data_IF_367448282316
#
_entry.id   IF_367448282316
#
_cell.length_a   1.000
_cell.length_b   1.000
_cell.length_c   1.000
_cell.angle_alpha   90.00
_cell.angle_beta   90.00
_cell.angle_gamma   90.00
#
_symmetry.space_group_name_H-M   'P 1'
#
loop_
_entity.id
_entity.type
_entity.pdbx_description
1 polymer ?
#
# COMPACT_ATOMS: atom_id res chain seq x y z
N UNK A 1 38.42 -13.33 -54.92
CA UNK A 1 38.41 -14.00 -53.61
C UNK A 1 37.51 -13.17 -52.78
N UNK A 2 37.46 -13.47 -51.72
CA UNK A 2 36.00 -12.81 -51.15
C UNK A 2 36.64 -11.54 -50.61
N UNK A 3 36.11 -10.80 -50.11
CA UNK A 3 35.93 -9.54 -49.59
C UNK A 3 35.30 -9.77 -47.91
N UNK A 4 36.05 -9.32 -47.33
CA UNK A 4 35.50 -9.52 -45.34
C UNK A 4 34.98 -8.31 -44.90
N UNK A 5 33.83 -8.67 -44.73
CA UNK A 5 33.10 -7.31 -43.86
C UNK A 5 33.54 -7.79 -42.15
N UNK A 6 33.80 -6.58 -42.11
CA UNK A 6 34.24 -5.91 -40.69
C UNK A 6 33.09 -5.57 -39.86
N UNK A 7 32.24 -6.19 -39.24
CA UNK A 7 31.31 -6.06 -38.32
C UNK A 7 31.71 -5.02 -37.38
N UNK A 8 31.51 -4.24 -36.65
CA UNK A 8 31.83 -4.09 -35.35
C UNK A 8 30.74 -3.93 -34.54
N UNK A 9 30.42 -4.74 -33.25
CA UNK A 9 29.39 -4.97 -32.50
C UNK A 9 29.94 -4.10 -31.56
N UNK A 10 29.44 -2.89 -31.30
CA UNK A 10 29.34 -2.56 -30.35
C UNK A 10 28.70 -3.08 -29.01
N UNK A 11 28.92 -3.81 -28.56
CA UNK A 11 28.57 -4.52 -26.92
C UNK A 11 27.88 -3.26 -26.15
N UNK A 12 26.61 -2.71 -25.93
CA UNK A 12 26.16 -2.15 -24.49
C UNK A 12 26.75 -2.69 -23.82
N UNK A 13 27.26 -1.71 -23.00
CA UNK A 13 27.94 -1.95 -21.41
C UNK A 13 27.13 -1.62 -20.22
N UNK A 14 26.30 -2.96 -20.46
CA UNK A 14 25.24 -2.85 -19.14
C UNK A 14 25.96 -3.06 -18.01
N UNK A 15 26.24 -2.16 -17.06
CA UNK A 15 26.65 -1.57 -15.94
C UNK A 15 25.23 -2.38 -15.19
N UNK A 16 25.66 -3.43 -14.95
CA UNK A 16 25.20 -3.69 -13.60
C UNK A 16 25.60 -3.23 -12.57
N UNK A 17 23.89 -2.88 -12.57
CA UNK A 17 24.23 -1.80 -10.63
C UNK A 17 25.07 -3.20 -9.54
N UNK A 18 25.94 -3.06 -9.30
CA UNK A 18 25.91 -4.52 -7.80
C UNK A 18 24.49 -3.93 -7.11
N UNK A 19 24.27 -5.61 -7.25
CA UNK A 19 23.56 -5.87 -6.16
C UNK A 19 24.37 -5.84 -4.75
N UNK A 20 24.77 -4.74 -3.99
CA UNK A 20 25.76 -4.40 -2.58
C UNK A 20 24.26 -5.38 -1.89
N UNK A 21 24.79 -6.44 -1.03
CA UNK A 21 24.33 -6.96 -0.42
C UNK A 21 23.75 -5.76 0.99
N UNK A 22 23.05 -5.39 1.39
CA UNK A 22 21.97 -4.29 2.40
C UNK A 22 23.22 -4.59 3.47
N UNK A 23 23.52 -3.63 3.28
CA UNK A 23 25.01 -3.36 4.31
C UNK A 23 23.99 -2.58 5.70
N UNK A 24 24.08 -3.55 6.56
CA UNK A 24 23.10 -3.41 7.90
C UNK A 24 24.18 -1.90 8.52
N UNK A 25 23.68 -0.60 8.57
CA UNK A 25 24.63 0.36 8.75
C UNK A 25 23.18 1.47 10.11
N UNK A 26 23.35 0.38 11.05
CA UNK A 26 22.97 0.84 12.38
C UNK A 26 23.37 2.05 12.72
N UNK A 27 22.61 3.42 13.02
CA UNK A 27 23.14 4.78 13.63
C UNK A 27 22.96 4.65 15.23
N UNK A 28 24.19 5.03 15.25
CA UNK A 28 24.88 5.30 16.55
C UNK A 28 24.11 6.85 17.13
N UNK A 29 23.33 6.64 18.51
CA UNK A 29 22.75 7.76 18.87
C UNK A 29 24.33 8.98 18.95
N UNK A 30 24.02 9.99 19.52
CA UNK A 30 25.15 11.04 19.94
C UNK A 30 26.15 10.70 21.27
N UNK A 31 25.30 9.46 22.24
CA UNK A 31 26.02 9.06 23.30
C UNK A 31 26.86 7.97 23.06
N UNK A 32 26.89 7.36 22.26
CA UNK A 32 27.72 6.01 21.89
C UNK A 32 27.29 4.97 22.42
N UNK A 33 25.80 4.88 22.76
CA UNK A 33 25.09 3.45 22.78
C UNK A 33 24.54 2.98 21.62
N UNK A 34 24.18 1.57 21.43
CA UNK A 34 23.09 0.70 20.74
C UNK A 34 21.99 0.27 21.27
N UNK A 35 21.29 0.37 20.94
CA UNK A 35 19.87 -0.44 21.29
C UNK A 35 18.86 -0.87 20.75
N UNK A 36 18.22 -1.46 21.19
CA UNK A 36 16.65 -2.61 20.37
C UNK A 36 15.68 -1.42 19.76
N UNK A 37 15.95 0.16 20.14
CA UNK A 37 14.63 1.19 19.76
C UNK A 37 14.66 1.46 18.29
N UNK A 38 14.69 0.21 17.27
CA UNK A 38 14.63 0.72 16.15
C UNK A 38 13.35 0.43 15.53
N UNK A 39 12.13 0.31 16.48
CA UNK A 39 10.67 -0.15 16.11
C UNK A 39 9.87 1.19 17.14
N UNK A 40 8.85 1.19 16.35
CA UNK A 40 7.89 2.28 17.40
C UNK A 40 7.34 1.69 18.61
N UNK A 41 8.31 2.06 19.95
CA UNK A 41 7.15 1.76 20.75
C UNK A 41 6.75 -0.03 21.02
N UNK A 42 7.85 -0.69 21.69
CA UNK A 42 7.15 -2.05 22.57
C UNK A 42 6.90 -1.64 24.04
N UNK A 43 6.08 -1.51 24.59
CA UNK A 43 5.25 -2.08 25.81
C UNK A 43 4.09 -2.57 25.85
N UNK A 44 3.22 -2.31 27.23
CA UNK A 44 1.80 -2.84 27.64
C UNK A 44 1.28 -1.77 26.89
N UNK A 45 1.57 -1.06 27.28
CA UNK A 45 0.82 0.50 26.97
C UNK A 45 0.64 1.83 26.22
N UNK A 46 1.82 1.50 24.62
CA UNK A 46 1.70 2.62 23.66
C UNK A 46 1.98 1.60 22.11
N UNK A 47 0.65 0.60 22.07
CA UNK A 47 0.59 -0.73 21.63
C UNK A 47 0.14 -0.10 20.23
N UNK A 48 0.77 0.56 19.08
CA UNK A 48 -0.22 0.86 17.99
C UNK A 48 1.06 -0.36 16.73
N UNK A 49 0.11 -1.49 16.27
CA UNK A 49 -0.07 -2.42 15.97
C UNK A 49 -0.90 -2.90 14.45
N UNK A 50 -0.42 -3.17 13.46
CA UNK A 50 -1.10 -3.62 12.42
C UNK A 50 -0.79 -4.98 12.06
N UNK A 51 -1.78 -5.91 11.36
CA UNK A 51 -1.27 -7.24 10.96
C UNK A 51 -0.19 -7.27 9.76
N UNK A 52 0.65 -8.55 10.20
CA UNK A 52 1.31 -8.75 9.51
C UNK A 52 1.53 -8.59 7.40
N UNK A 53 0.34 -9.14 7.23
CA UNK A 53 0.18 -9.21 5.46
C UNK A 53 -0.16 -8.05 5.49
N UNK A 54 -0.71 -7.12 6.45
CA UNK A 54 -1.13 -5.72 5.82
C UNK A 54 -0.14 -4.45 5.67
N UNK A 55 0.60 -4.77 6.67
CA UNK A 55 2.27 -4.41 6.60
C UNK A 55 2.86 -4.14 5.47
N UNK A 56 2.90 -5.51 4.98
CA UNK A 56 3.92 -6.31 3.43
C UNK A 56 3.48 -5.82 2.30
N UNK A 57 1.69 -5.84 2.35
CA UNK A 57 1.05 -5.50 1.25
C UNK A 57 1.03 -3.87 1.22
N UNK A 58 0.96 -3.38 1.89
CA UNK A 58 1.45 -1.40 2.26
C UNK A 58 2.53 -1.63 1.75
N UNK A 59 3.25 -1.80 2.23
CA UNK A 59 5.25 -1.52 2.21
C UNK A 59 5.25 -2.00 0.54
N UNK A 60 4.81 -2.69 0.43
CA UNK A 60 5.20 -3.00 -1.61
C UNK A 60 4.43 -2.14 -2.12
N UNK A 61 2.97 -1.88 -1.88
CA UNK A 61 2.43 -0.80 -2.96
C UNK A 61 3.28 0.49 -2.89
N UNK A 62 3.60 0.83 -1.29
CA UNK A 62 4.13 1.89 -1.42
C UNK A 62 5.92 2.12 -2.43
N UNK A 63 6.33 1.43 -1.95
CA UNK A 63 7.77 0.79 -2.23
C UNK A 63 7.58 0.97 -4.18
N UNK A 64 6.79 0.08 -4.56
CA UNK A 64 6.34 0.39 -6.24
C UNK A 64 6.03 1.43 -7.06
N UNK A 65 5.34 1.87 -5.73
CA UNK A 65 5.05 4.05 -6.21
C UNK A 65 6.56 5.26 -6.54
N UNK A 66 6.99 4.39 -5.30
CA UNK A 66 8.36 5.51 -4.81
C UNK A 66 9.57 5.11 -6.10
N UNK A 67 9.47 3.68 -6.68
CA UNK A 67 10.21 3.45 -7.49
C UNK A 67 9.87 3.75 -9.23
N UNK A 68 8.39 3.93 -8.90
CA UNK A 68 7.48 4.40 -10.57
C UNK A 68 7.69 6.10 -10.31
N UNK A 69 8.11 6.44 -9.62
CA UNK A 69 8.52 8.24 -8.97
C UNK A 69 9.66 8.36 -9.99
N UNK A 70 10.26 7.37 -10.15
CA UNK A 70 11.83 7.80 -10.89
C UNK A 70 12.22 8.91 -10.55
N UNK A 71 11.96 9.79 -9.46
CA UNK A 71 12.70 11.28 -8.79
C UNK A 71 14.19 10.72 -8.93
N UNK A 72 14.91 10.79 -9.86
CA UNK A 72 16.00 11.81 -9.90
C UNK A 72 15.82 13.21 -9.98
N UNK A 73 15.48 13.74 -8.72
CA UNK A 73 15.96 15.16 -8.77
C UNK A 73 16.43 16.27 -7.45
N UNK A 74 17.37 16.79 -7.76
CA UNK A 74 17.44 18.23 -7.25
C UNK A 74 16.25 19.44 -7.73
N UNK A 75 15.42 18.75 -8.55
CA UNK A 75 14.46 19.72 -9.04
C UNK A 75 13.62 20.07 -7.64
N UNK A 76 12.99 21.80 -7.21
CA UNK A 76 12.08 21.78 -6.42
C UNK A 76 10.75 21.97 -6.46
N UNK A 77 10.45 21.01 -6.09
CA UNK A 77 8.24 21.38 -5.63
C UNK A 77 8.31 22.36 -5.14
N UNK A 78 7.47 23.35 -5.79
CA UNK A 78 7.32 24.63 -5.00
C UNK A 78 8.49 25.52 -4.53
N UNK A 79 9.86 25.41 -4.85
CA UNK A 79 10.37 26.28 -4.78
C UNK A 79 11.12 25.03 -3.42
N UNK A 80 10.96 23.99 -3.05
CA UNK A 80 11.87 23.44 -2.23
C UNK A 80 11.99 21.71 -2.62
N UNK A 81 13.38 21.75 -2.03
CA UNK A 81 13.97 20.68 -2.37
C UNK A 81 13.01 19.63 -1.37
N UNK A 82 12.46 18.37 -2.07
CA UNK A 82 11.93 17.36 -1.40
C UNK A 82 13.30 16.89 -0.43
N UNK A 83 13.07 16.63 0.82
CA UNK A 83 13.97 15.70 1.41
C UNK A 83 13.25 14.85 1.72
N UNK A 84 12.19 13.71 0.90
CA UNK A 84 11.66 12.53 0.98
C UNK A 84 10.35 12.13 0.39
N UNK A 85 10.11 11.08 -0.06
CA UNK A 85 8.71 10.67 -0.44
C UNK A 85 7.79 9.98 1.05
N UNK A 86 6.63 10.54 1.37
CA UNK A 86 5.44 10.60 1.77
C UNK A 86 4.68 9.79 1.74
N UNK A 87 3.40 8.93 2.45
CA UNK A 87 2.65 8.85 1.99
C UNK A 87 1.92 8.00 3.11
N UNK A 88 0.86 8.71 3.53
CA UNK A 88 -0.17 8.15 4.96
C UNK A 88 -1.63 7.34 3.93
N UNK A 89 -1.29 6.38 4.21
CA UNK A 89 -2.93 5.63 4.28
C UNK A 89 -3.68 5.92 4.80
N UNK A 90 -5.29 5.32 4.52
CA UNK A 90 -6.59 5.72 5.24
C UNK A 90 -6.32 7.14 5.99
N UNK A 91 -5.80 8.35 5.32
CA UNK A 91 -5.97 9.14 5.91
C UNK A 91 -7.32 9.96 6.37
N UNK A 92 -7.46 10.15 7.50
CA UNK A 92 -8.84 10.58 7.54
C UNK A 92 -9.53 9.90 8.88
N UNK A 93 -9.00 8.72 9.31
CA UNK A 93 -9.98 7.22 9.68
C UNK A 93 -9.32 6.94 11.87
N UNK A 94 -10.01 6.01 12.17
CA UNK A 94 -9.61 5.63 13.29
C UNK A 94 -8.22 5.14 12.99
N UNK A 95 -7.53 4.73 12.05
CA UNK A 95 -6.72 3.60 11.69
C UNK A 95 -5.68 4.60 10.46
N UNK A 96 -4.51 5.34 10.54
CA UNK A 96 -3.65 6.02 9.96
C UNK A 96 -2.05 5.28 9.83
N UNK A 97 -1.90 4.94 8.71
CA UNK A 97 -0.44 4.29 8.48
C UNK A 97 0.64 5.15 7.62
N UNK A 98 1.27 5.38 8.23
CA UNK A 98 2.40 6.50 7.45
C UNK A 98 3.29 5.67 7.05
N UNK A 99 4.33 5.74 5.92
CA UNK A 99 5.26 5.04 5.15
C UNK A 99 6.15 6.31 4.57
N UNK A 100 7.18 6.09 4.60
CA UNK A 100 8.36 7.22 4.52
C UNK A 100 9.55 6.58 3.77
N UNK A 101 10.45 7.51 3.09
CA UNK A 101 11.54 7.63 2.08
C UNK A 101 11.96 8.27 2.54
N UNK A 102 12.68 8.89 3.14
CA UNK A 102 13.64 10.37 4.00
C UNK A 102 15.62 10.31 3.19
N UNK A 103 15.88 11.27 2.49
CA UNK A 103 17.40 11.44 2.30
C UNK A 103 17.71 12.70 2.56
N UNK A 104 19.46 12.85 2.64
CA UNK A 104 19.68 14.46 3.17
C UNK A 104 19.20 14.98 1.51
N UNK A 105 18.55 16.36 1.59
CA UNK A 105 18.67 16.93 0.69
C UNK A 105 20.48 17.39 -0.60
N UNK A 106 21.27 17.13 0.37
CA UNK A 106 22.77 17.20 -0.61
C UNK A 106 23.33 16.22 -1.09
N UNK A 107 22.85 14.92 -0.99
CA UNK A 107 22.50 13.28 -1.36
C UNK A 107 22.09 13.17 -2.53
N UNK A 108 22.40 12.42 -3.44
CA UNK A 108 21.70 12.24 -4.91
C UNK A 108 21.50 10.69 -4.57
N UNK A 109 19.85 10.84 -4.56
CA UNK A 109 19.46 9.50 -4.01
C UNK A 109 18.13 9.40 -5.37
N UNK A 110 17.88 8.20 -5.34
CA UNK A 110 16.96 7.61 -6.61
C UNK A 110 16.27 6.13 -6.29
N UNK A 111 15.05 6.51 -5.34
CA UNK A 111 14.43 5.44 -5.04
C UNK A 111 14.23 4.15 -5.95
N UNK A 112 14.49 3.33 -5.35
CA UNK A 112 14.42 1.95 -5.89
C UNK A 112 13.55 1.05 -5.77
N UNK A 113 12.54 0.94 -6.25
CA UNK A 113 11.27 -0.24 -5.85
C UNK A 113 11.78 -1.26 -4.85
N UNK A 114 12.78 -2.32 -5.77
CA UNK A 114 13.23 -3.42 -5.19
C UNK A 114 14.02 -3.24 -3.66
N UNK A 115 14.57 -2.46 -3.67
CA UNK A 115 15.64 -2.13 -2.55
C UNK A 115 14.47 -1.64 -1.12
N UNK A 116 13.56 -0.55 -1.64
CA UNK A 116 12.70 -0.43 -1.18
C UNK A 116 11.81 -1.27 -0.12
N UNK A 117 11.36 -2.15 -0.95
CA UNK A 117 10.53 -3.64 -0.37
C UNK A 117 11.54 -4.14 0.33
N UNK A 118 12.49 -4.56 0.36
CA UNK A 118 13.49 -5.22 0.85
C UNK A 118 13.55 -4.57 2.20
N UNK A 119 14.23 -3.58 2.25
CA UNK A 119 14.21 -2.68 3.71
C UNK A 119 13.07 -2.36 4.28
N UNK A 120 11.68 -1.98 3.74
CA UNK A 120 10.07 -2.06 4.52
C UNK A 120 9.72 -3.55 5.10
N UNK A 121 10.40 -4.65 4.55
CA UNK A 121 9.67 -5.59 4.92
C UNK A 121 11.00 -6.20 5.96
N UNK A 122 11.81 -5.75 6.07
CA UNK A 122 13.18 -6.20 6.95
C UNK A 122 12.52 -5.31 8.22
N UNK A 123 12.43 -4.03 8.38
CA UNK A 123 11.63 -3.06 9.47
C UNK A 123 10.53 -4.10 9.78
N UNK A 124 9.45 -4.65 9.27
CA UNK A 124 7.93 -5.27 9.55
C UNK A 124 8.48 -6.51 9.75
N UNK A 125 9.27 -7.26 9.73
CA UNK A 125 10.34 -8.23 10.35
C UNK A 125 10.51 -8.25 11.76
N UNK A 126 11.49 -7.29 11.89
CA UNK A 126 11.99 -7.02 13.16
C UNK A 126 11.39 -6.75 14.00
N UNK A 127 10.55 -5.57 13.57
CA UNK A 127 9.52 -4.80 15.11
C UNK A 127 7.94 -5.33 15.07
N UNK A 128 8.41 -7.35 15.46
CA UNK A 128 7.64 -7.64 15.70
C UNK A 128 6.84 -7.74 17.08
N UNK A 129 6.20 -8.00 17.66
CA UNK A 129 5.86 -7.92 19.11
C UNK A 129 6.37 -9.06 20.04
N UNK A 130 7.63 -8.80 21.02
CA UNK A 130 8.23 -9.55 21.76
C UNK A 130 7.37 -10.67 21.55
N UNK A 131 7.75 -12.08 20.81
CA UNK A 131 7.42 -13.50 21.57
C UNK A 131 5.47 -13.69 20.78
N UNK A 132 5.17 -12.36 20.22
CA UNK A 132 4.04 -12.83 19.60
C UNK A 132 3.35 -13.64 18.88
N UNK A 133 2.86 -14.96 18.89
CA UNK A 133 2.49 -15.82 17.58
C UNK A 133 1.59 -14.91 16.55
N UNK A 134 1.32 -13.83 17.21
CA UNK A 134 -0.08 -13.15 16.35
C UNK A 134 0.13 -12.56 15.19
N UNK A 135 1.22 -12.46 14.30
CA UNK A 135 1.39 -11.95 13.27
C UNK A 135 1.07 -10.47 13.43
N UNK A 136 1.31 -9.81 14.86
CA UNK A 136 0.80 -8.03 14.56
C UNK A 136 2.43 -7.61 14.41
N UNK A 137 2.37 -6.06 13.96
CA UNK A 137 3.92 -5.56 13.49
C UNK A 137 3.66 -3.84 14.13
N UNK A 138 4.49 -3.35 14.53
CA UNK A 138 4.51 -2.21 15.21
C UNK A 138 4.97 -1.10 14.11
N UNK A 139 5.83 -1.18 13.46
CA UNK A 139 7.24 -0.58 12.24
C UNK A 139 7.81 0.33 13.23
N UNK A 140 8.54 0.86 11.93
CA UNK A 140 10.32 0.63 12.91
C UNK A 140 10.81 2.18 11.53
N UNK A 141 12.32 2.03 11.96
CA UNK A 141 12.92 2.66 10.89
C UNK A 141 13.90 1.77 10.57
N UNK A 142 14.60 2.36 9.50
CA UNK A 142 15.99 1.38 9.07
C UNK A 142 16.85 2.74 8.00
N UNK A 143 17.58 2.86 8.26
CA UNK A 143 18.92 3.70 7.17
C UNK A 143 19.91 2.56 6.52
N UNK A 144 19.76 2.71 4.52
CA UNK A 144 20.30 1.97 4.24
C UNK A 144 20.79 3.01 2.88
N UNK A 145 22.31 3.08 2.91
CA UNK A 145 23.23 3.95 1.94
C UNK A 145 22.28 5.63 2.72
N UNK A 146 21.77 6.56 1.58
CA UNK A 146 21.80 8.08 1.58
C UNK A 146 20.28 8.21 2.46
N UNK A 147 19.52 6.98 2.09
CA UNK A 147 18.23 7.03 2.58
C UNK A 147 17.30 6.54 3.97
N UNK A 148 16.84 6.86 4.55
CA UNK A 148 16.25 6.25 6.18
C UNK A 148 14.53 5.95 4.98
N UNK A 149 14.33 4.94 5.97
CA UNK A 149 12.91 3.78 5.49
C UNK A 149 12.25 4.10 6.97
N UNK A 150 10.98 4.21 7.10
CA UNK A 150 10.37 4.07 7.91
C UNK A 150 8.49 3.90 7.73
N UNK A 151 8.32 3.00 8.73
CA UNK A 151 6.54 3.29 8.37
C UNK A 151 6.33 2.69 9.67
N UNK A 152 5.19 3.61 10.48
CA UNK A 152 4.22 3.72 11.84
C UNK A 152 2.84 3.74 11.60
N UNK A 153 1.81 3.62 12.59
CA UNK A 153 0.87 4.07 12.91
C UNK A 153 0.55 4.91 13.30
N UNK A 154 -0.06 6.09 12.66
CA UNK A 154 -0.08 7.68 13.05
C UNK A 154 -1.38 7.68 13.84
N UNK A 155 -2.17 7.13 13.61
CA UNK A 155 -3.67 6.34 14.42
C UNK A 155 -3.64 5.06 15.02
N UNK A 156 -3.97 4.75 15.59
CA UNK A 156 -3.99 2.73 15.74
C UNK A 156 -5.63 2.71 16.03
N UNK A 157 -6.30 1.95 15.56
CA UNK A 157 -7.57 1.52 16.70
C UNK A 157 -7.15 0.36 16.86
N UNK A 158 -7.66 0.77 18.74
CA UNK A 158 -7.41 -0.21 19.83
C UNK A 158 -7.73 -1.52 19.31
N UNK A 159 -7.00 -2.52 20.00
CA UNK A 159 -6.59 -3.79 19.98
C UNK A 159 -7.87 -4.90 20.27
N UNK A 160 -8.71 -4.06 21.71
CA UNK A 160 -9.81 -4.55 22.24
C UNK A 160 -10.75 -4.58 20.99
N UNK A 161 -10.91 -3.53 20.40
CA UNK A 161 -12.27 -3.14 19.33
C UNK A 161 -12.03 -4.23 18.14
N UNK A 162 -11.26 -4.21 17.87
CA UNK A 162 -10.14 -5.05 16.93
C UNK A 162 -10.74 -6.46 16.66
N UNK A 163 -10.02 -7.28 18.04
CA UNK A 163 -10.48 -8.27 18.48
C UNK A 163 -11.60 -8.95 18.20
N UNK A 164 -12.71 -8.20 18.57
CA UNK A 164 -14.38 -8.40 18.43
C UNK A 164 -15.13 -7.77 17.44
N UNK A 165 -14.45 -7.36 15.84
CA UNK A 165 -14.62 -6.67 14.77
C UNK A 165 -15.26 -7.85 14.28
N UNK A 166 -16.40 -8.15 13.66
CA UNK A 166 -16.60 -8.79 12.13
C UNK A 166 -16.56 -8.35 11.14
N UNK A 167 -15.90 -8.96 10.42
CA UNK A 167 -15.92 -8.27 8.82
C UNK A 167 -17.21 -7.87 7.85
N UNK A 168 -18.23 -6.90 8.04
CA UNK A 168 -19.17 -6.64 7.35
C UNK A 168 -19.29 -6.19 6.43
N UNK A 169 -20.57 -5.54 5.76
CA UNK A 169 -20.65 -5.12 4.60
C UNK A 169 -21.48 -4.83 3.48
N UNK A 170 -21.70 -4.73 2.58
CA UNK A 170 -22.79 -4.51 1.50
C UNK A 170 -22.10 -4.29 0.12
N UNK A 171 -22.98 -4.93 -1.31
CA UNK A 171 -22.59 -4.17 -2.63
C UNK A 171 -23.74 -3.89 -2.88
N UNK A 172 -23.86 -2.83 -3.59
CA UNK A 172 -25.18 -2.51 -4.46
C UNK A 172 -24.60 -2.08 -6.01
N UNK A 173 -25.76 -2.27 -6.69
CA UNK A 173 -25.07 -2.63 -7.98
C UNK A 173 -26.34 -1.46 -8.64
N UNK A 174 -26.31 -0.41 -9.74
CA UNK A 174 -27.32 -0.54 -10.56
C UNK A 174 -26.91 -0.09 -12.25
N UNK A 175 -27.35 -1.16 -12.82
CA UNK A 175 -27.56 -0.97 -14.40
C UNK A 175 -27.98 -0.09 -15.00
N UNK A 176 -26.79 0.84 -16.35
CA UNK A 176 -27.44 1.62 -17.20
C UNK A 176 -27.82 0.81 -18.34
N UNK A 177 -28.50 1.07 -18.78
CA UNK A 177 -28.84 0.32 -20.44
C UNK A 177 -29.31 1.33 -21.39
N UNK A 178 -28.53 1.45 -22.48
CA UNK A 178 -29.31 1.67 -23.62
C UNK A 178 -30.62 1.03 -24.26
N UNK A 179 -30.87 2.24 -25.23
CA UNK A 179 -32.11 1.84 -25.85
C UNK A 179 -32.77 0.61 -26.00
N UNK A 180 -31.29 -0.32 -26.65
CA UNK A 180 -31.80 -1.66 -27.22
C UNK A 180 -32.13 -2.51 -26.17
N UNK A 181 -31.58 -1.81 -24.47
CA UNK A 181 -31.83 -2.74 -23.35
C UNK A 181 -30.36 -3.46 -23.01
N UNK A 182 -29.36 -3.30 -23.83
CA UNK A 182 -28.16 -3.95 -23.21
C UNK A 182 -27.99 -2.93 -22.56
N UNK A 183 -26.74 -3.44 -21.23
CA UNK A 183 -26.41 -3.00 -20.02
C UNK A 183 -24.82 -2.27 -20.57
N UNK A 184 -24.34 -1.15 -20.83
CA UNK A 184 -23.41 -0.25 -21.26
C UNK A 184 -22.32 0.26 -20.34
N UNK A 185 -22.79 0.07 -19.17
CA UNK A 185 -21.72 0.31 -17.67
C UNK A 185 -23.09 -0.04 -15.96
N UNK A 186 -22.10 -0.62 -15.40
CA UNK A 186 -22.61 -1.27 -14.28
C UNK A 186 -22.38 0.08 -12.82
N UNK A 187 -22.86 0.94 -12.26
CA UNK A 187 -22.40 1.62 -11.00
C UNK A 187 -22.62 0.59 -9.41
N UNK A 188 -21.48 0.37 -9.26
CA UNK A 188 -21.32 -0.02 -7.68
C UNK A 188 -21.30 0.83 -6.52
N UNK A 189 -21.80 0.35 -5.56
CA UNK A 189 -21.89 0.69 -4.36
C UNK A 189 -21.04 0.09 -3.26
N UNK A 190 -20.11 -0.14 -2.74
CA UNK A 190 -19.68 -1.17 -1.75
C UNK A 190 -19.52 -0.18 -0.36
N UNK A 191 -19.80 -0.80 0.61
CA UNK A 191 -19.51 -0.51 1.92
C UNK A 191 -19.16 -1.42 3.15
N UNK A 192 -18.17 -1.39 3.66
CA UNK A 192 -17.79 -2.01 4.71
C UNK A 192 -17.08 -1.72 5.98
N UNK A 193 -17.11 -2.62 6.93
CA UNK A 193 -16.54 -2.43 8.45
C UNK A 193 -15.50 -3.94 8.88
N UNK A 194 -14.77 -3.74 9.74
CA UNK A 194 -14.13 -4.67 10.75
C UNK A 194 -12.83 -5.04 9.96
N UNK A 195 -12.58 -3.86 8.79
CA UNK A 195 -11.19 -4.31 8.45
C UNK A 195 -9.87 -3.34 9.12
N UNK A 196 -9.00 -4.37 9.57
CA UNK A 196 -8.27 -3.67 10.10
C UNK A 196 -7.06 -3.50 8.49
N UNK A 197 -6.38 -2.40 8.76
CA UNK A 197 -5.21 -1.54 8.38
C UNK A 197 -5.64 -1.98 6.62
N UNK A 198 -6.34 -2.22 5.93
CA UNK A 198 -6.26 -2.35 4.65
C UNK A 198 -6.52 -1.24 3.46
N UNK A 199 -5.51 -1.07 2.85
CA UNK A 199 -5.62 0.12 1.58
C UNK A 199 -6.61 -0.01 0.56
N UNK A 200 -7.94 -0.39 1.54
CA UNK A 200 -9.27 -1.50 0.29
C UNK A 200 -9.10 -0.84 -0.71
N UNK A 201 -9.61 0.85 -0.78
CA UNK A 201 -9.82 1.40 -2.03
C UNK A 201 -8.44 0.86 -3.04
N UNK A 202 -7.69 1.48 -2.68
CA UNK A 202 -6.56 0.49 -3.16
C UNK A 202 -6.44 -0.48 -4.09
N UNK A 203 -6.44 -1.56 -3.36
CA UNK A 203 -6.64 -2.90 -3.16
C UNK A 203 -7.91 -3.44 -4.14
N UNK A 204 -8.68 -2.83 -3.93
CA UNK A 204 -10.02 -2.94 -4.82
C UNK A 204 -9.41 -2.52 -5.99
N UNK A 205 -9.82 -1.27 -6.33
CA UNK A 205 -9.21 -0.66 -7.51
C UNK A 205 -8.26 -1.29 -8.01
N UNK A 206 -7.05 -1.62 -7.33
CA UNK A 206 -6.20 -2.04 -8.55
C UNK A 206 -6.41 -4.12 -8.99
N UNK A 207 -6.75 -4.14 -7.95
CA UNK A 207 -7.52 -6.03 -8.41
C UNK A 207 -8.32 -6.25 -9.35
N UNK A 208 -9.43 -4.89 -9.60
CA UNK A 208 -10.35 -4.61 -10.64
C UNK A 208 -9.56 -4.38 -11.59
N UNK A 209 -8.67 -3.10 -11.65
CA UNK A 209 -8.20 -2.97 -12.89
C UNK A 209 -7.21 -4.35 -13.77
N UNK A 210 -6.59 -5.23 -12.57
CA UNK A 210 -5.93 -6.53 -13.08
C UNK A 210 -7.09 -7.39 -13.63
N UNK A 211 -8.27 -7.60 -13.54
CA UNK A 211 -9.34 -8.45 -14.40
C UNK A 211 -9.38 -8.48 -15.91
N UNK A 212 -8.91 -9.14 -16.63
CA UNK A 212 -8.82 -9.21 -18.07
C UNK A 212 -10.14 -8.74 -19.04
N UNK A 213 -11.30 -8.98 -18.31
CA UNK A 213 -12.61 -8.44 -18.38
C UNK A 213 -13.09 -6.99 -18.27
N UNK A 214 -12.43 -5.86 -17.42
CA UNK A 214 -12.52 -4.88 -16.60
C UNK A 214 -11.26 -3.69 -17.48
N UNK A 215 -11.83 -3.00 -18.75
CA UNK A 215 -11.10 -2.40 -18.88
C UNK A 215 -10.34 -1.33 -17.95
N UNK A 216 -11.83 -0.25 -17.50
CA UNK A 216 -11.03 0.53 -16.52
C UNK A 216 -12.11 0.49 -15.54
N UNK A 217 -11.48 1.22 -14.47
CA UNK A 217 -12.49 1.57 -13.11
C UNK A 217 -12.61 2.97 -12.71
N UNK A 218 -13.60 3.20 -13.68
CA UNK A 218 -14.30 4.69 -13.26
C UNK A 218 -15.02 5.55 -12.72
N UNK A 219 -15.18 6.65 -12.54
CA UNK A 219 -15.63 7.21 -11.41
C UNK A 219 -15.53 6.86 -9.36
N UNK A 220 -14.25 6.33 -9.61
CA UNK A 220 -13.62 6.61 -8.24
C UNK A 220 -14.13 7.04 -7.24
N UNK A 221 -14.42 6.57 -6.55
CA UNK A 221 -14.79 7.80 -5.11
C UNK A 221 -14.86 7.30 -3.59
N UNK A 222 -13.68 6.99 -3.00
CA UNK A 222 -13.59 6.11 -1.96
C UNK A 222 -13.40 7.56 -0.23
N UNK A 223 -14.25 6.75 0.82
CA UNK A 223 -14.18 7.96 1.33
C UNK A 223 -14.42 7.06 3.32
N UNK A 224 -14.06 7.49 3.98
CA UNK A 224 -14.89 6.90 5.39
C UNK A 224 -15.74 7.41 6.15
N UNK A 225 -16.49 7.09 6.38
CA UNK A 225 -17.71 7.33 7.47
C UNK A 225 -17.73 6.80 8.89
N UNK A 226 -17.13 7.99 9.17
CA UNK A 226 -16.96 7.91 11.02
C UNK A 226 -17.94 8.29 11.73
N UNK A 227 -17.88 7.45 12.20
CA UNK A 227 -19.55 7.40 13.66
C UNK A 227 -21.08 7.00 12.98
N UNK A 228 -20.95 5.99 11.75
CA UNK A 228 -21.92 6.28 11.22
C UNK A 228 -22.75 4.71 11.65
N UNK A 229 -22.22 4.13 11.73
CA UNK A 229 -22.25 2.51 12.28
C UNK A 229 -21.34 1.55 12.48
N UNK A 230 -21.12 0.42 13.18
CA UNK A 230 -19.70 -0.09 13.03
C UNK A 230 -20.02 -1.17 11.90
N UNK A 231 -21.00 -1.25 11.41
CA UNK A 231 -20.66 -1.95 10.00
C UNK A 231 -20.61 -1.49 9.13
N UNK A 232 -20.04 0.14 8.86
CA UNK A 232 -20.04 0.79 7.96
C UNK A 232 -19.26 1.80 7.89
N UNK A 233 -17.67 1.45 8.19
CA UNK A 233 -16.40 2.34 8.61
C UNK A 233 -16.16 2.75 7.14
N UNK A 234 -15.95 2.44 5.64
CA UNK A 234 -15.84 3.03 4.72
C UNK A 234 -17.00 2.38 3.37
N UNK A 235 -16.96 3.63 2.54
CA UNK A 235 -17.32 3.53 1.35
C UNK A 235 -16.61 3.32 0.13
N UNK A 236 -16.82 2.74 -0.62
CA UNK A 236 -16.47 3.04 -2.18
C UNK A 236 -17.61 2.96 -3.24
N UNK A 237 -17.46 4.23 -4.29
CA UNK A 237 -18.51 3.88 -5.54
C UNK A 237 -17.43 3.95 -6.93
N UNK A 238 -17.91 3.25 -7.91
CA UNK A 238 -16.89 3.09 -8.99
C UNK A 238 -17.92 2.48 -10.07
N UNK A 239 -17.70 2.64 -10.97
CA UNK A 239 -18.34 2.08 -12.23
C UNK A 239 -17.29 1.26 -13.25
N UNK A 240 -18.09 0.27 -13.48
CA UNK A 240 -17.26 -0.51 -14.76
C UNK A 240 -18.14 -0.87 -16.01
N UNK A 241 -17.54 -0.73 -16.78
CA UNK A 241 -18.21 -1.05 -18.10
C UNK A 241 -18.78 -2.58 -18.24
N UNK A 242 -20.30 -2.58 -18.75
CA UNK A 242 -20.61 -3.67 -19.50
C UNK A 242 -20.94 -4.36 -17.79
N UNK A 243 -21.51 -5.67 -17.97
CA UNK A 243 -21.97 -6.53 -16.73
C UNK A 243 -20.11 -7.35 -16.01
N UNK A 244 -20.06 -6.96 -14.71
CA UNK A 244 -18.39 -7.63 -13.92
C UNK A 244 -19.00 -7.77 -13.02
N UNK A 245 -20.13 -8.09 -12.10
CA UNK A 245 -20.63 -8.36 -10.82
C UNK A 245 -19.66 -9.35 -10.24
N UNK A 246 -19.69 -10.73 -10.80
CA UNK A 246 -18.60 -11.85 -10.22
C UNK A 246 -17.90 -11.55 -10.12
N UNK A 247 -16.49 -10.33 -11.06
CA UNK A 247 -15.65 -10.04 -10.46
C UNK A 247 -15.10 -8.94 -9.39
N UNK A 248 -16.43 -8.25 -9.40
CA UNK A 248 -16.27 -7.79 -8.00
C UNK A 248 -16.60 -8.21 -6.96
N UNK A 249 -17.61 -8.74 -6.63
CA UNK A 249 -18.09 -9.81 -5.50
C UNK A 249 -16.60 -10.89 -5.33
N UNK A 250 -15.37 -11.41 -6.23
CA UNK A 250 -14.34 -11.72 -6.05
C UNK A 250 -13.24 -11.24 -5.61
N UNK A 251 -13.23 -9.80 -6.08
CA UNK A 251 -12.23 -8.77 -5.53
C UNK A 251 -12.95 -8.47 -4.03
N UNK A 252 -14.31 -8.26 -3.55
CA UNK A 252 -14.15 -7.76 -2.53
C UNK A 252 -14.11 -9.37 -1.49
N UNK A 253 -13.88 -10.63 -1.53
CA UNK A 253 -13.72 -11.76 -1.02
C UNK A 253 -12.08 -11.68 -1.02
N UNK A 254 -11.26 -10.85 -1.96
CA UNK A 254 -10.14 -11.88 -1.85
C UNK A 254 -9.28 -10.69 -1.20
N UNK A 255 -10.22 -9.38 -0.96
CA UNK A 255 -9.44 -7.97 -0.21
C UNK A 255 -9.83 -8.09 1.21
N UNK A 256 -10.93 -9.73 1.92
CA UNK A 256 -11.13 -9.07 2.61
C UNK A 256 -10.91 -11.07 3.52
N UNK A 257 -10.14 -11.76 2.62
CA UNK A 257 -9.56 -12.84 2.61
C UNK A 257 -10.32 -14.13 3.08
N UNK A 258 -11.49 -13.89 2.37
CA UNK A 258 -12.97 -14.68 2.45
C UNK A 258 -13.95 -14.57 3.55
N UNK A 259 -13.64 -13.27 4.27
CA UNK A 259 -14.33 -13.03 5.57
C UNK A 259 -15.51 -12.10 4.64
N UNK A 260 -15.58 -11.14 3.96
CA UNK A 260 -16.48 -10.73 2.96
C UNK A 260 -16.74 -11.12 1.89
N UNK A 261 -17.67 -12.46 2.01
CA UNK A 261 -18.96 -13.24 1.29
C UNK A 261 -19.89 -12.50 1.06
N UNK A 262 -20.08 -11.37 -0.21
CA UNK A 262 -21.12 -10.69 -0.33
C UNK A 262 -21.76 -11.01 -1.82
N UNK A 263 -22.93 -10.83 -2.15
CA UNK A 263 -23.50 -11.12 -3.26
C UNK A 263 -23.65 -9.02 -3.49
N UNK A 264 -23.76 -8.86 -4.79
CA UNK A 264 -24.19 -7.69 -5.42
C UNK A 264 -25.88 -7.41 -5.05
N UNK A 265 -26.34 -6.48 -5.33
CA UNK A 265 -28.04 -6.44 -5.14
C UNK A 265 -28.08 -5.24 -5.94
N UNK A 266 -29.48 -5.24 -6.93
CA UNK A 266 -29.38 -4.02 -7.51
C UNK A 266 -30.59 -3.33 -5.84
N UNK A 267 -29.84 -1.91 -6.36
CA UNK A 267 -29.93 -0.79 -5.44
C UNK A 267 -30.05 0.75 -6.34
N UNK A 268 -31.27 1.22 -5.45
CA UNK A 268 -31.26 3.27 -5.94
C UNK A 268 -29.96 3.65 -5.35
N UNK A 269 -29.44 4.27 -5.69
CA UNK A 269 -28.31 5.07 -5.18
C UNK A 269 -29.07 6.72 -4.94
#
# INVERSE_FOLDING_TARGET
MKSLLLISFLTPTIFALPNAPVKDVWHKRQDGSYTPDDCNDFGENNRKYMSEKIAFESADDFCEQAGKQRLRDPVPWEGKMRDGIYRTLNGGTPEEVEFIIKWDQKEIFMANGDICKEVMRAITVKCDAKGNQDNWRAGGYLKNGPATYMWHLVKERPRKFTLGMQVTGSCLKSDHTNESGVVVDTKYVVTGAGFLAHNNAYNIKNRLNNRWEIEDVRDWNFGYMEGADDEKEWKVEFTLDGYAESHVEEVLSEVSDGQLKIKCRDGVF
#
